data_IF_515322757909
#
_entry.id   IF_515322757909
#
_cell.length_a   1.000
_cell.length_b   1.000
_cell.length_c   1.000
_cell.angle_alpha   90.00
_cell.angle_beta   90.00
_cell.angle_gamma   90.00
#
_symmetry.space_group_name_H-M   'P 1'
#
loop_
_entity.id
_entity.type
_entity.pdbx_description
1 polymer ?
#
# COMPACT_ATOMS: atom_id res chain seq x y z
N UNK A 1 -5.37 3.33 4.72
CA UNK A 1 -3.94 3.68 5.57
C UNK A 1 -3.35 5.33 5.27
N UNK A 2 -3.28 5.83 6.06
CA UNK A 2 -2.26 7.09 5.57
C UNK A 2 -1.17 7.25 4.98
N UNK A 3 -0.80 7.92 4.34
CA UNK A 3 0.69 8.06 3.38
C UNK A 3 1.43 8.39 4.48
N UNK A 4 3.02 7.45 4.11
CA UNK A 4 3.63 7.87 4.63
C UNK A 4 4.51 8.56 4.86
N UNK A 5 4.15 9.91 3.64
CA UNK A 5 4.81 10.69 2.59
C UNK A 5 4.52 11.97 3.32
N UNK A 6 2.75 11.71 3.02
CA UNK A 6 2.13 13.52 3.51
C UNK A 6 1.43 13.38 4.52
N UNK A 7 1.06 12.13 4.94
CA UNK A 7 0.07 12.03 6.46
C UNK A 7 -1.71 11.32 5.69
N UNK A 8 -1.66 11.85 4.28
CA UNK A 8 -2.98 12.21 3.37
C UNK A 8 -3.55 10.75 3.73
N UNK A 9 -5.02 10.33 3.96
CA UNK A 9 -5.90 9.49 4.02
C UNK A 9 -6.43 8.44 2.71
N UNK A 10 -6.36 9.16 1.87
CA UNK A 10 -6.90 8.26 0.59
C UNK A 10 -5.72 7.96 -0.42
N UNK A 11 -5.71 6.56 -0.46
CA UNK A 11 -4.48 6.24 -0.92
C UNK A 11 -4.83 4.56 -1.99
N UNK A 12 -4.59 4.48 -2.80
CA UNK A 12 -5.36 3.52 -4.25
C UNK A 12 -4.34 2.24 -3.94
N UNK A 13 -4.72 0.89 -4.27
CA UNK A 13 -3.83 0.18 -4.59
C UNK A 13 -3.87 -0.05 -5.87
N UNK A 14 -2.42 -0.35 -6.02
CA UNK A 14 -2.16 -0.78 -7.78
C UNK A 14 -1.52 -2.14 -8.21
N UNK A 15 -0.69 -2.73 -7.12
CA UNK A 15 -0.97 -4.30 -7.16
C UNK A 15 -0.56 -5.27 -5.70
N UNK A 16 -1.29 -6.13 -6.04
CA UNK A 16 -1.47 -6.97 -4.29
C UNK A 16 -0.69 -8.49 -4.88
N UNK A 17 0.25 -8.91 -4.20
CA UNK A 17 0.89 -9.96 -4.11
C UNK A 17 0.75 -10.90 -3.03
N UNK A 18 0.24 -12.31 -2.58
CA UNK A 18 0.24 -12.74 -1.85
C UNK A 18 1.74 -13.78 -1.73
N UNK A 19 2.27 -13.70 -0.72
CA UNK A 19 3.62 -14.48 -0.64
C UNK A 19 3.21 -16.23 -0.66
N UNK A 20 3.84 -16.83 -1.00
CA UNK A 20 4.01 -18.38 -1.40
C UNK A 20 3.52 -19.01 -0.02
N UNK A 21 3.69 -18.60 0.98
CA UNK A 21 3.26 -19.01 2.74
C UNK A 21 1.31 -18.83 2.77
N UNK A 22 1.13 -18.12 2.01
CA UNK A 22 -0.42 -17.73 2.37
C UNK A 22 -0.57 -16.36 3.22
N UNK A 23 0.10 -16.77 4.27
CA UNK A 23 0.37 -15.64 5.55
C UNK A 23 0.60 -14.20 5.36
N UNK A 24 0.63 -13.75 4.08
CA UNK A 24 1.19 -12.24 4.11
C UNK A 24 0.65 -11.77 2.40
N UNK A 25 -0.14 -10.47 2.51
CA UNK A 25 -0.44 -9.75 1.22
C UNK A 25 0.27 -8.60 1.55
N UNK A 26 0.97 -8.81 -0.05
CA UNK A 26 2.00 -7.29 0.34
C UNK A 26 0.93 -6.60 -1.10
N UNK A 27 1.07 -5.56 -0.67
CA UNK A 27 -0.03 -4.10 -0.82
C UNK A 27 0.65 -3.19 -1.56
N UNK A 28 1.23 -2.85 -3.53
CA UNK A 28 1.54 -1.55 -3.29
C UNK A 28 0.60 -0.68 -3.55
N UNK A 29 0.60 0.76 -2.72
CA UNK A 29 -0.23 1.96 -2.76
C UNK A 29 0.31 3.31 -3.78
N UNK A 30 -0.34 3.81 -4.42
CA UNK A 30 -0.34 5.48 -4.36
C UNK A 30 -0.78 6.80 -3.74
N UNK A 31 0.02 7.20 -3.14
CA UNK A 31 -1.17 8.52 -2.44
C UNK A 31 -1.83 9.34 -3.94
N UNK A 32 -2.52 9.51 -3.46
CA UNK A 32 -4.01 10.68 -4.18
C UNK A 32 -3.63 12.10 -4.17
N UNK A 33 -2.65 12.69 -3.16
CA UNK A 33 -2.15 13.86 -3.43
C UNK A 33 -1.24 13.57 -3.41
N UNK A 34 -0.18 13.23 -3.00
CA UNK A 34 1.33 13.17 -3.40
C UNK A 34 2.16 12.70 -4.30
N UNK A 35 1.43 11.82 -5.35
CA UNK A 35 1.22 10.80 -5.87
C UNK A 35 2.70 9.71 -5.93
N UNK A 36 2.99 9.78 -4.61
CA UNK A 36 4.01 8.66 -3.89
C UNK A 36 3.97 7.08 -3.93
N UNK A 37 4.41 6.48 -3.70
CA UNK A 37 4.13 4.81 -3.95
C UNK A 37 4.68 4.09 -3.19
N UNK A 38 3.99 3.52 -2.09
CA UNK A 38 5.00 3.00 -1.07
C UNK A 38 3.88 1.29 -0.94
N UNK A 39 4.61 0.62 0.12
CA UNK A 39 4.29 -0.90 0.38
C UNK A 39 3.93 -1.39 1.61
N UNK A 40 2.89 -2.07 1.97
CA UNK A 40 2.23 -2.58 3.06
C UNK A 40 2.05 -3.71 3.16
N UNK A 41 2.08 -4.10 3.78
CA UNK A 41 1.89 -5.30 4.24
C UNK A 41 0.48 -5.98 5.39
N UNK A 42 -0.21 -6.88 5.11
CA UNK A 42 -1.49 -7.05 5.63
C UNK A 42 -0.72 -8.62 5.94
N UNK A 43 -1.41 -8.79 7.28
CA UNK A 43 -0.99 -10.66 7.70
C UNK A 43 -2.86 -11.00 8.02
#
# INVERSE_FOLDING_TARGET
MKCPFCGHSSTQVLDSRVSEDGDTVRRRRRCEACDRRFTTYER
#
